data_IF_650716783988
#
_entry.id   IF_650716783988
#
_cell.length_a   1.000
_cell.length_b   1.000
_cell.length_c   1.000
_cell.angle_alpha   90.00
_cell.angle_beta   90.00
_cell.angle_gamma   90.00
#
_symmetry.space_group_name_H-M   'P 1'
#
loop_
_entity.id
_entity.type
_entity.pdbx_description
1 polymer ?
#
# COMPACT_ATOMS: atom_id res chain seq x y z
N UNK A 1 -6.67 -10.73 -15.85
CA UNK A 1 -5.14 -11.15 -15.13
C UNK A 1 -4.44 -9.60 -15.09
N UNK A 2 -4.04 -9.06 -14.32
CA UNK A 2 -2.79 -7.95 -14.16
C UNK A 2 -1.91 -8.00 -14.13
N UNK A 3 -1.19 -7.52 -14.89
CA UNK A 3 0.67 -7.39 -15.22
C UNK A 3 0.94 -6.58 -14.84
N UNK A 4 2.22 -5.99 -14.05
CA UNK A 4 3.35 -4.71 -13.98
C UNK A 4 4.27 -5.97 -13.98
N UNK A 5 5.31 -5.45 -15.12
CA UNK A 5 6.76 -6.08 -15.07
C UNK A 5 7.97 -5.59 -14.28
N UNK A 6 8.33 -5.46 -13.51
CA UNK A 6 9.32 -5.16 -12.92
C UNK A 6 10.57 -4.41 -13.13
N UNK A 7 11.03 -3.04 -13.62
CA UNK A 7 11.62 -2.58 -14.27
C UNK A 7 13.09 -2.50 -13.34
N UNK A 8 13.85 -3.85 -13.59
CA UNK A 8 15.67 -3.69 -14.02
C UNK A 8 16.20 -2.74 -13.16
N UNK A 9 17.17 -3.10 -12.29
CA UNK A 9 18.35 -2.94 -11.66
C UNK A 9 18.85 -4.52 -12.33
N UNK A 10 20.42 -4.57 -12.77
CA UNK A 10 21.12 -6.35 -13.33
C UNK A 10 21.23 -6.92 -11.93
N UNK A 11 19.72 -7.77 -11.58
CA UNK A 11 19.34 -8.18 -10.53
C UNK A 11 18.78 -9.60 -11.61
N UNK A 12 19.46 -10.44 -11.99
CA UNK A 12 18.49 -11.74 -11.92
C UNK A 12 17.52 -11.95 -11.89
N UNK A 13 16.33 -11.94 -12.93
CA UNK A 13 14.91 -12.62 -12.51
C UNK A 13 14.45 -13.56 -11.54
N UNK A 14 14.28 -13.44 -10.50
CA UNK A 14 14.12 -14.52 -9.57
C UNK A 14 12.19 -15.40 -10.20
N UNK A 15 11.82 -14.90 -10.79
CA UNK A 15 10.83 -15.43 -11.59
C UNK A 15 9.13 -14.66 -12.06
N UNK A 16 8.45 -14.42 -12.60
CA UNK A 16 7.46 -13.56 -12.20
C UNK A 16 6.12 -14.69 -11.81
N UNK A 17 5.43 -13.54 -10.68
CA UNK A 17 4.52 -14.12 -9.96
C UNK A 17 3.54 -12.93 -10.95
N UNK A 18 1.98 -14.14 -10.97
CA UNK A 18 1.01 -13.52 -11.00
C UNK A 18 -0.51 -13.78 -10.30
N UNK A 19 -1.82 -13.02 -10.50
CA UNK A 19 -2.78 -14.07 -10.11
C UNK A 19 -3.29 -14.77 -10.78
N UNK A 20 -4.07 -15.60 -10.69
CA UNK A 20 -4.94 -16.56 -11.66
C UNK A 20 -6.46 -16.07 -10.96
N UNK A 21 -7.50 -16.08 -11.51
CA UNK A 21 -9.10 -16.00 -11.40
C UNK A 21 -9.07 -16.97 -12.30
N UNK A 22 -10.57 -18.04 -11.29
CA UNK A 22 -11.25 -18.73 -12.27
C UNK A 22 -12.63 -18.48 -12.10
N UNK A 23 -13.18 -19.51 -12.56
CA UNK A 23 -14.77 -19.02 -12.96
C UNK A 23 -15.58 -18.81 -11.69
N UNK A 24 -15.13 -19.47 -10.92
CA UNK A 24 -15.64 -19.49 -9.31
C UNK A 24 -14.78 -18.29 -8.44
N UNK A 25 -14.54 -17.70 -9.50
CA UNK A 25 -13.92 -15.89 -8.30
C UNK A 25 -12.71 -16.94 -7.35
N UNK A 26 -11.84 -17.57 -7.21
CA UNK A 26 -11.02 -18.20 -6.39
C UNK A 26 -9.83 -17.70 -7.10
N UNK A 27 -9.20 -17.01 -6.27
CA UNK A 27 -7.74 -16.47 -6.53
C UNK A 27 -6.67 -17.61 -6.14
N UNK A 28 -5.92 -17.79 -6.96
CA UNK A 28 -4.55 -18.48 -6.96
C UNK A 28 -2.94 -17.98 -7.12
N UNK A 29 -1.87 -17.66 -6.62
CA UNK A 29 -0.74 -17.84 -7.08
C UNK A 29 -0.26 -18.19 -7.99
N UNK A 30 0.20 -17.94 -9.19
CA UNK A 30 0.89 -18.45 -9.98
C UNK A 30 2.37 -18.19 -10.08
N UNK A 31 3.28 -18.61 -10.60
CA UNK A 31 4.61 -18.51 -10.73
C UNK A 31 5.10 -18.98 -12.06
N UNK A 32 6.27 -18.59 -12.91
CA UNK A 32 6.73 -18.63 -13.71
C UNK A 32 8.11 -18.71 -13.27
N UNK A 33 8.92 -19.58 -13.61
CA UNK A 33 10.52 -19.72 -13.30
C UNK A 33 10.97 -18.54 -14.06
N UNK A 34 12.53 -18.37 -14.64
CA UNK A 34 13.28 -17.44 -14.75
C UNK A 34 13.31 -18.15 -16.03
N UNK A 35 13.67 -19.23 -16.43
CA UNK A 35 13.72 -20.07 -17.71
C UNK A 35 13.12 -20.16 -18.71
N UNK A 36 11.34 -19.75 -18.20
CA UNK A 36 10.41 -19.66 -18.81
C UNK A 36 9.61 -18.79 -19.60
N UNK A 37 10.16 -17.51 -18.90
CA UNK A 37 9.54 -16.13 -18.93
C UNK A 37 9.68 -15.68 -20.71
N UNK A 38 10.59 -15.31 -21.00
CA UNK A 38 10.86 -15.52 -22.08
C UNK A 38 9.64 -15.99 -23.24
N UNK A 39 9.39 -16.95 -23.27
CA UNK A 39 8.70 -17.93 -23.89
C UNK A 39 7.34 -17.61 -23.82
N UNK A 40 6.78 -17.29 -22.61
CA UNK A 40 5.34 -16.95 -21.79
C UNK A 40 5.06 -15.62 -22.35
N UNK A 41 6.23 -14.56 -20.94
CA UNK A 41 5.24 -13.28 -21.20
C UNK A 41 5.04 -12.89 -22.52
N UNK A 42 5.82 -12.44 -23.04
CA UNK A 42 5.45 -11.68 -24.59
C UNK A 42 3.64 -12.58 -25.04
N UNK A 43 3.25 -13.83 -24.85
CA UNK A 43 2.09 -13.92 -25.50
C UNK A 43 0.58 -13.72 -24.73
N UNK A 44 1.53 -13.30 -23.44
CA UNK A 44 0.58 -12.97 -21.66
C UNK A 44 -0.21 -11.18 -22.31
N UNK A 45 -1.34 -10.89 -22.01
CA UNK A 45 -2.15 -9.57 -22.38
C UNK A 45 -3.18 -9.46 -20.68
N UNK A 46 -2.64 -8.43 -20.52
CA UNK A 46 -3.68 -7.94 -18.96
C UNK A 46 -5.12 -8.26 -20.19
N UNK A 47 -6.36 -8.66 -19.16
CA UNK A 47 -7.78 -8.51 -19.13
C UNK A 47 -7.57 -10.11 -19.94
N UNK A 48 -6.81 -10.75 -20.55
CA UNK A 48 -7.20 -11.82 -21.75
C UNK A 48 -7.58 -13.27 -20.60
N UNK A 49 -8.17 -13.96 -21.44
CA UNK A 49 -8.09 -15.49 -20.94
C UNK A 49 -7.36 -16.42 -21.34
N UNK A 50 -7.13 -16.94 -20.44
CA UNK A 50 -6.28 -18.33 -20.63
C UNK A 50 -6.54 -19.55 -20.20
N UNK A 51 -6.31 -20.35 -21.52
CA UNK A 51 -6.19 -22.03 -21.30
C UNK A 51 -4.38 -22.33 -20.70
N UNK A 52 -4.61 -22.97 -19.58
CA UNK A 52 -3.37 -23.03 -19.14
C UNK A 52 -2.78 -24.79 -19.14
N UNK A 53 -2.43 -25.74 -19.40
CA UNK A 53 -1.97 -26.92 -19.52
C UNK A 53 -0.02 -27.06 -18.52
N UNK A 54 -0.43 -28.40 -18.92
CA UNK A 54 0.91 -28.98 -18.11
C UNK A 54 1.69 -28.11 -17.17
N UNK A 55 1.14 -27.58 -16.10
CA UNK A 55 1.22 -26.90 -14.75
C UNK A 55 1.26 -28.24 -13.77
N UNK A 56 2.27 -27.67 -12.21
CA UNK A 56 2.25 -28.15 -11.34
C UNK A 56 1.52 -27.46 -10.00
N UNK A 57 1.63 -27.93 -9.06
CA UNK A 57 1.35 -27.13 -7.68
C UNK A 57 2.43 -27.44 -6.95
N UNK A 58 2.88 -26.17 -6.40
CA UNK A 58 3.65 -26.44 -5.56
C UNK A 58 3.51 -25.54 -3.97
N UNK A 59 4.10 -25.77 -2.60
CA UNK A 59 3.97 -25.11 -1.68
C UNK A 59 3.75 -23.52 -2.02
N UNK A 60 3.11 -22.79 -0.98
CA UNK A 60 3.09 -21.37 -1.42
C UNK A 60 3.92 -21.09 -0.22
N UNK A 61 4.48 -19.47 -0.86
CA UNK A 61 4.99 -18.50 0.30
C UNK A 61 4.09 -18.66 1.95
N UNK A 62 5.13 -18.99 3.30
CA UNK A 62 4.51 -18.30 4.48
C UNK A 62 4.04 -16.99 4.72
N UNK A 63 4.67 -15.74 4.28
CA UNK A 63 4.99 -14.62 3.94
C UNK A 63 4.38 -14.06 2.82
N UNK A 64 4.22 -12.50 3.19
CA UNK A 64 3.57 -11.95 2.27
C UNK A 64 2.70 -12.26 0.65
N UNK A 65 1.50 -13.18 1.39
CA UNK A 65 1.07 -14.12 0.88
C UNK A 65 -0.47 -13.08 -0.27
N UNK A 66 -0.36 -13.46 -1.17
CA UNK A 66 -1.27 -12.30 -1.78
C UNK A 66 -3.21 -12.82 -1.66
N UNK A 67 -2.96 -14.48 -1.95
CA UNK A 67 -3.78 -15.16 -2.18
C UNK A 67 -4.19 -16.28 -0.59
N UNK A 68 -5.12 -16.59 -0.36
CA UNK A 68 -5.47 -17.64 0.77
C UNK A 68 -5.19 -19.17 0.74
N UNK A 69 -5.28 -19.41 -1.19
CA UNK A 69 -4.65 -20.78 -1.11
C UNK A 69 -3.19 -21.08 -0.60
N UNK A 70 -3.04 -22.17 0.01
CA UNK A 70 -1.81 -22.88 0.25
C UNK A 70 -1.11 -23.39 -0.70
N UNK A 71 -1.31 -23.24 -1.64
CA UNK A 71 -0.02 -24.03 -2.81
C UNK A 71 -0.55 -22.68 -4.00
N UNK A 72 0.41 -22.84 -5.12
CA UNK A 72 0.76 -22.01 -6.22
C UNK A 72 1.11 -22.53 -7.11
N UNK A 73 0.02 -22.23 -8.29
CA UNK A 73 0.16 -22.62 -9.55
C UNK A 73 1.42 -22.43 -10.56
N UNK A 74 2.71 -23.40 -10.81
CA UNK A 74 3.41 -23.33 -11.49
C UNK A 74 4.29 -23.94 -12.36
N UNK A 75 4.62 -22.86 -13.57
CA UNK A 75 4.86 -23.24 -15.13
C UNK A 75 6.27 -24.66 -14.75
N UNK A 76 5.71 -25.50 -15.80
CA UNK A 76 6.48 -26.23 -15.89
C UNK A 76 7.42 -26.21 -17.22
N UNK A 77 8.28 -27.08 -17.92
CA UNK A 77 9.00 -27.23 -18.83
C UNK A 77 7.96 -27.39 -19.95
N UNK A 78 7.12 -27.97 -20.02
CA UNK A 78 6.31 -28.36 -21.30
C UNK A 78 4.35 -27.54 -20.87
N UNK A 79 4.65 -26.43 -19.76
CA UNK A 79 3.04 -25.48 -19.74
C UNK A 79 3.28 -25.19 -21.03
N UNK A 80 1.59 -25.15 -21.84
CA UNK A 80 1.05 -24.37 -22.67
C UNK A 80 0.48 -23.36 -22.41
N UNK A 81 0.34 -22.55 -22.45
CA UNK A 81 -0.79 -21.49 -22.75
C UNK A 81 -1.08 -20.56 -23.97
N UNK A 82 -2.44 -21.12 -24.29
CA UNK A 82 -3.71 -20.42 -25.33
C UNK A 82 -4.29 -19.80 -24.82
N UNK A 83 -4.46 -18.42 -24.99
CA UNK A 83 -5.14 -17.65 -25.33
C UNK A 83 -7.42 -18.32 -25.72
N UNK A 84 -7.82 -18.34 -24.81
CA UNK A 84 -9.23 -18.48 -24.73
C UNK A 84 -10.07 -17.33 -25.19
N UNK A 85 -10.87 -17.40 -26.38
CA UNK A 85 -11.57 -15.67 -26.85
C UNK A 85 -12.66 -16.12 -26.68
N UNK A 86 -13.53 -17.30 -26.15
CA UNK A 86 -14.89 -17.33 -25.84
C UNK A 86 -15.30 -17.97 -24.62
N UNK A 87 -15.87 -17.40 -23.57
CA UNK A 87 -16.15 -17.93 -22.63
C UNK A 87 -17.18 -17.30 -22.25
N UNK A 88 -18.68 -19.00 -22.09
CA UNK A 88 -20.01 -18.61 -21.81
C UNK A 88 -20.08 -17.69 -20.12
N UNK A 89 -19.05 -17.79 -19.73
CA UNK A 89 -19.41 -17.11 -18.45
C UNK A 89 -18.22 -15.99 -18.35
N UNK A 90 -18.58 -15.16 -17.72
CA UNK A 90 -17.86 -13.99 -17.10
C UNK A 90 -17.09 -13.95 -16.33
N UNK A 91 -15.48 -13.69 -16.51
CA UNK A 91 -14.71 -13.99 -15.36
C UNK A 91 -14.42 -12.02 -15.20
N UNK A 92 -14.05 -12.41 -13.67
CA UNK A 92 -13.66 -10.70 -13.23
C UNK A 92 -12.37 -10.68 -13.34
N UNK A 93 -11.79 -8.93 -13.91
CA UNK A 93 -10.88 -9.27 -14.28
C UNK A 93 -9.81 -8.81 -13.26
N UNK A 94 -10.34 -8.32 -11.77
CA UNK A 94 -10.12 -8.30 -10.58
C UNK A 94 -10.54 -8.62 -9.76
N UNK A 95 -9.65 -9.33 -8.72
CA UNK A 95 -10.33 -9.87 -7.28
C UNK A 95 -9.72 -9.00 -5.85
N UNK A 96 -10.46 -8.22 -5.02
CA UNK A 96 -10.12 -7.42 -4.06
C UNK A 96 -10.31 -8.03 -2.84
N UNK A 97 -9.40 -8.19 -1.83
CA UNK A 97 -9.39 -8.45 -0.90
C UNK A 97 -9.06 -7.38 0.28
N UNK A 98 -10.47 -6.97 1.11
CA UNK A 98 -10.72 -5.72 1.93
C UNK A 98 -10.41 -6.33 3.18
N UNK A 99 -9.85 -5.03 4.05
CA UNK A 99 -9.87 -5.58 5.17
C UNK A 99 -10.50 -3.99 5.85
N UNK A 100 -10.97 -4.28 7.10
CA UNK A 100 -11.06 -2.84 8.09
C UNK A 100 -9.91 -2.16 8.82
N UNK A 101 -9.69 -1.29 9.31
CA UNK A 101 -8.94 -1.04 10.28
C UNK A 101 -8.19 -1.71 11.70
N UNK A 102 -9.16 -2.11 11.71
CA UNK A 102 -9.50 -3.03 13.15
C UNK A 102 -8.49 -3.76 12.96
N UNK A 103 -8.58 -5.13 11.22
CA UNK A 103 -7.89 -6.12 11.06
C UNK A 103 -6.68 -5.45 10.59
N UNK A 104 -6.20 -4.42 9.85
CA UNK A 104 -5.06 -4.26 9.80
C UNK A 104 -4.36 -3.47 10.73
N UNK A 105 -4.79 -2.67 11.80
CA UNK A 105 -4.04 -2.46 12.85
C UNK A 105 -3.74 -4.07 13.93
N UNK A 106 -4.69 -5.20 13.96
CA UNK A 106 -4.41 -6.47 14.16
C UNK A 106 -3.28 -7.32 13.55
N UNK A 107 -2.76 -6.86 12.29
CA UNK A 107 -2.07 -7.65 11.29
C UNK A 107 -0.76 -6.96 11.26
N UNK A 108 -0.55 -6.18 11.77
CA UNK A 108 0.65 -5.22 11.78
C UNK A 108 2.23 -6.00 12.30
N UNK A 109 2.95 -6.00 11.26
CA UNK A 109 4.57 -6.22 11.52
C UNK A 109 4.08 -7.81 11.70
N UNK A 110 2.91 -8.59 11.11
CA UNK A 110 3.16 -10.01 11.30
C UNK A 110 3.33 -10.84 9.90
N UNK A 111 3.71 -9.66 9.43
CA UNK A 111 4.01 -10.33 7.81
C UNK A 111 3.25 -11.51 6.68
N UNK A 112 2.79 -11.06 7.46
CA UNK A 112 1.32 -12.21 6.75
C UNK A 112 0.80 -12.00 5.64
N UNK A 113 -0.39 -12.20 5.49
CA UNK A 113 -1.55 -11.91 3.93
C UNK A 113 -1.56 -10.54 3.99
N UNK A 114 -1.47 -10.06 2.76
CA UNK A 114 -1.18 -8.78 1.86
C UNK A 114 -3.04 -8.72 1.94
N UNK A 115 -3.69 -7.45 1.50
CA UNK A 115 -4.68 -7.19 1.74
C UNK A 115 -4.98 -5.93 0.75
N UNK A 116 -6.03 -5.22 0.66
CA UNK A 116 -6.57 -4.14 0.12
C UNK A 116 -6.92 -3.03 0.27
N UNK A 117 -6.46 -1.76 0.35
CA UNK A 117 -7.22 -0.61 1.21
C UNK A 117 -8.08 0.19 0.30
N UNK A 118 -8.69 0.60 0.41
CA UNK A 118 -9.96 1.39 -0.51
C UNK A 118 -10.13 2.69 0.75
N UNK A 119 -10.45 3.90 -0.02
CA UNK A 119 -10.73 5.13 1.00
C UNK A 119 -10.21 6.23 -0.07
N UNK A 120 -10.94 7.38 0.63
CA UNK A 120 -10.56 8.78 0.05
C UNK A 120 -9.32 9.29 0.58
N UNK A 121 -8.70 10.45 0.05
CA UNK A 121 -7.41 10.88 0.00
C UNK A 121 -8.06 11.82 0.67
N UNK A 122 -7.33 12.49 2.10
CA UNK A 122 -7.25 13.74 2.61
C UNK A 122 -6.10 14.39 2.45
N UNK A 123 -4.65 14.06 2.49
CA UNK A 123 -3.68 14.71 2.32
C UNK A 123 -2.66 13.95 1.58
N UNK A 124 -2.00 14.58 0.31
CA UNK A 124 -1.11 13.76 -0.03
C UNK A 124 0.53 14.50 -0.37
N UNK A 125 1.47 14.28 0.42
CA UNK A 125 2.78 14.41 0.61
C UNK A 125 2.49 16.11 1.33
N UNK A 126 2.02 16.01 1.87
CA UNK A 126 1.69 17.05 2.90
C UNK A 126 0.64 18.15 2.31
N UNK A 127 0.01 18.20 1.42
CA UNK A 127 -1.15 19.16 0.90
C UNK A 127 -2.38 18.44 0.68
N UNK A 128 -2.95 19.52 1.05
CA UNK A 128 -4.38 19.18 1.39
C UNK A 128 -4.90 19.19 -0.51
N UNK A 129 -6.39 18.47 -0.29
CA UNK A 129 -6.75 18.32 -1.70
C UNK A 129 -8.15 19.34 -1.66
N UNK A 130 -8.02 20.68 -1.42
CA UNK A 130 -8.57 21.95 -1.76
C UNK A 130 -8.47 22.52 -3.01
N UNK A 131 -7.31 21.97 -3.64
CA UNK A 131 -7.03 21.98 -4.89
C UNK A 131 -6.40 21.03 -5.52
N UNK A 132 -5.68 21.08 -6.25
CA UNK A 132 -4.90 19.77 -7.31
C UNK A 132 -3.83 19.68 -6.40
N UNK A 133 -2.99 18.54 -5.65
CA UNK A 133 -1.52 18.94 -5.35
C UNK A 133 -0.24 18.97 -5.90
N UNK A 134 0.57 19.54 -5.97
CA UNK A 134 1.58 19.89 -7.01
C UNK A 134 2.78 18.99 -6.34
N UNK A 135 2.69 17.39 -7.12
CA UNK A 135 3.65 16.75 -7.01
C UNK A 135 4.68 16.66 -7.74
N UNK A 136 5.59 17.32 -7.44
CA UNK A 136 6.52 18.06 -7.24
C UNK A 136 8.20 16.43 -7.60
N UNK A 137 8.29 16.32 -9.10
CA UNK A 137 9.13 14.85 -9.53
C UNK A 137 10.66 14.91 -9.23
N UNK A 138 11.23 16.04 -8.83
CA UNK A 138 12.64 16.09 -8.07
C UNK A 138 12.57 16.25 -6.59
N UNK A 139 11.27 16.51 -5.88
CA UNK A 139 11.63 16.14 -4.35
C UNK A 139 11.02 14.61 -4.28
N UNK A 140 9.95 14.37 -4.93
CA UNK A 140 9.75 12.95 -5.00
C UNK A 140 10.81 12.12 -5.38
N UNK A 141 11.80 12.37 -6.47
CA UNK A 141 12.82 11.68 -6.87
C UNK A 141 13.98 11.41 -5.84
N UNK A 142 14.27 12.72 -4.78
CA UNK A 142 15.14 12.93 -3.62
C UNK A 142 14.66 11.91 -2.62
N UNK A 143 12.99 11.99 -2.03
CA UNK A 143 12.72 11.37 -1.03
C UNK A 143 12.48 10.09 -1.53
N UNK A 144 12.50 10.00 -2.30
CA UNK A 144 11.96 8.27 -2.49
C UNK A 144 10.72 7.68 -2.60
N UNK A 145 9.26 8.69 -1.74
CA UNK A 145 8.54 8.13 -1.28
C UNK A 145 7.39 9.15 -1.91
N UNK A 146 5.97 8.82 -1.51
CA UNK A 146 4.72 9.63 -1.55
C UNK A 146 3.94 8.99 -0.97
N UNK A 147 3.62 9.80 0.38
CA UNK A 147 2.97 9.62 1.58
C UNK A 147 1.89 10.17 1.07
N UNK A 148 0.50 9.37 1.17
CA UNK A 148 -0.75 9.89 1.08
C UNK A 148 -1.62 8.77 2.37
N UNK A 149 -2.37 10.57 2.85
CA UNK A 149 -3.38 10.15 4.04
C UNK A 149 -4.71 9.56 3.55
N UNK A 150 -5.19 8.53 3.76
CA UNK A 150 -6.01 7.99 3.10
C UNK A 150 -7.32 7.25 4.33
N UNK A 151 -8.67 7.71 4.35
CA UNK A 151 -9.45 7.23 5.25
C UNK A 151 -10.19 6.46 4.71
N UNK A 152 -10.61 5.44 5.24
CA UNK A 152 -11.34 4.27 4.58
C UNK A 152 -12.92 4.37 5.69
N UNK A 153 -13.80 4.73 4.76
CA UNK A 153 -15.21 5.36 4.74
C UNK A 153 -15.45 6.33 5.93
N UNK A 154 -16.03 6.01 7.15
CA UNK A 154 -16.45 6.77 8.85
C UNK A 154 -15.29 6.73 10.00
N UNK A 155 -13.74 5.43 8.94
CA UNK A 155 -12.93 4.87 10.09
C UNK A 155 -11.78 5.95 10.06
N UNK A 156 -10.99 5.48 10.73
CA UNK A 156 -9.50 6.13 11.28
C UNK A 156 -9.08 7.10 10.07
N UNK A 157 -7.83 7.83 9.56
CA UNK A 157 -6.84 8.40 8.75
C UNK A 157 -5.58 7.51 9.12
N UNK A 158 -5.21 6.40 8.46
CA UNK A 158 -4.20 5.84 7.64
C UNK A 158 -3.27 6.29 6.96
N UNK A 159 -1.83 6.11 7.40
CA UNK A 159 -0.30 6.85 6.33
C UNK A 159 -0.21 5.71 5.21
N UNK A 160 -0.34 5.92 4.07
CA UNK A 160 0.09 5.21 2.82
C UNK A 160 1.28 5.29 2.29
N UNK A 161 2.36 4.43 2.22
CA UNK A 161 3.76 5.05 1.50
C UNK A 161 3.60 4.11 0.51
N UNK A 162 3.70 4.92 -0.52
CA UNK A 162 4.75 4.69 -2.00
C UNK A 162 6.06 4.75 -2.27
N UNK A 163 6.72 3.57 -2.65
CA UNK A 163 8.05 3.60 -2.66
C UNK A 163 8.62 3.38 -3.69
N UNK A 164 9.64 4.10 -4.16
CA UNK A 164 10.57 4.36 -5.62
C UNK A 164 9.85 3.99 -6.88
N UNK A 165 9.20 3.10 -7.65
CA UNK A 165 8.25 2.85 -9.02
C UNK A 165 7.21 3.38 -8.45
N UNK A 166 6.65 2.32 -7.50
CA UNK A 166 5.17 2.69 -6.80
C UNK A 166 4.78 4.20 -6.64
N UNK A 167 5.47 4.77 -5.83
CA UNK A 167 5.66 6.57 -5.82
C UNK A 167 5.97 7.14 -7.66
N UNK A 168 6.70 6.96 -8.31
CA UNK A 168 6.95 7.15 -9.58
C UNK A 168 5.57 6.83 -10.33
N UNK A 169 5.01 6.03 -10.41
CA UNK A 169 3.75 5.37 -10.84
C UNK A 169 2.47 5.99 -10.59
N UNK A 170 2.16 6.10 -9.28
CA UNK A 170 1.28 7.32 -8.59
C UNK A 170 1.05 8.22 -8.75
N UNK A 171 2.56 9.13 -8.78
CA UNK A 171 2.48 10.86 -9.65
C UNK A 171 2.17 10.83 -11.10
N UNK A 172 2.74 9.31 -11.79
CA UNK A 172 2.46 9.75 -13.11
C UNK A 172 0.44 9.73 -13.52
N UNK A 173 0.07 8.29 -13.00
CA UNK A 173 -1.38 8.66 -12.73
C UNK A 173 -2.60 9.38 -12.34
N UNK A 174 -1.35 10.21 -11.37
CA UNK A 174 -2.20 11.14 -10.48
C UNK A 174 -2.15 12.62 -11.23
N UNK A 175 -0.95 12.71 -11.99
CA UNK A 175 -1.35 13.60 -13.00
C UNK A 175 -2.20 13.26 -14.19
N UNK A 176 -1.93 12.49 -14.51
CA UNK A 176 -2.82 12.44 -15.82
C UNK A 176 -4.58 12.19 -15.82
N UNK A 177 -4.60 12.12 -14.53
CA UNK A 177 -6.41 12.33 -14.10
C UNK A 177 -7.14 13.87 -14.40
N UNK A 178 -7.69 14.28 -15.47
CA UNK A 178 -8.96 15.23 -15.29
C UNK A 178 -9.44 15.72 -13.55
N UNK A 179 -8.65 16.52 -13.46
CA UNK A 179 -8.92 17.18 -12.21
C UNK A 179 -8.43 16.65 -11.25
N UNK A 180 -8.85 16.54 -9.72
CA UNK A 180 -7.86 16.40 -8.27
C UNK A 180 -8.76 14.61 -8.34
N UNK A 181 -8.22 13.66 -8.29
CA UNK A 181 -8.92 12.21 -8.06
C UNK A 181 -9.23 12.59 -6.35
N UNK A 182 -10.12 11.90 -6.22
CA UNK A 182 -10.33 11.83 -4.75
C UNK A 182 -10.18 10.61 -3.93
N UNK A 183 -10.91 9.52 -4.66
CA UNK A 183 -10.99 7.95 -3.97
C UNK A 183 -9.62 7.41 -4.55
N UNK A 184 -9.30 6.53 -3.58
CA UNK A 184 -8.00 5.67 -3.67
C UNK A 184 -7.81 4.15 -3.38
N UNK A 185 -7.77 3.44 -4.63
CA UNK A 185 -7.50 2.16 -4.13
C UNK A 185 -6.49 1.27 -4.09
N UNK A 186 -5.71 0.50 -3.46
CA UNK A 186 -4.32 0.15 -3.84
C UNK A 186 -3.58 -1.21 -3.21
N UNK A 187 -3.76 -2.05 -4.11
CA UNK A 187 -3.65 -3.41 -3.82
C UNK A 187 -2.56 -4.26 -3.04
N UNK A 188 -2.38 -4.96 -2.11
CA UNK A 188 -1.37 -5.87 -1.78
C UNK A 188 -0.42 -4.97 -0.67
N UNK A 189 -1.40 -4.11 0.35
CA UNK A 189 -0.54 -3.13 1.16
C UNK A 189 0.08 -4.39 2.47
N UNK A 190 1.34 -3.38 2.93
CA UNK A 190 1.84 -4.44 3.89
C UNK A 190 1.45 -3.40 5.33
N UNK A 191 0.69 -3.95 5.87
CA UNK A 191 1.04 -2.72 7.37
C UNK A 191 2.22 -3.07 8.15
N UNK A 192 2.42 -1.98 8.62
CA UNK A 192 3.63 -1.69 9.88
C UNK A 192 2.84 -0.76 10.80
N UNK A 193 3.53 -1.00 12.12
CA UNK A 193 3.45 -0.05 13.19
C UNK A 193 4.28 0.82 12.68
N UNK A 194 4.00 2.10 12.76
CA UNK A 194 5.19 3.11 12.62
C UNK A 194 5.26 3.50 14.60
N UNK A 195 5.96 2.95 14.84
CA UNK A 195 6.49 3.33 16.31
C UNK A 195 6.61 4.54 16.18
N UNK A 196 5.48 5.85 16.76
CA UNK A 196 6.15 7.33 17.31
C UNK A 196 5.76 6.34 18.39
N UNK A 197 6.48 6.15 19.51
CA UNK A 197 6.28 5.72 20.65
C UNK A 197 5.94 6.54 21.41
N UNK A 198 4.51 6.38 22.32
CA UNK A 198 3.68 7.22 22.65
C UNK A 198 3.30 6.40 24.07
N UNK A 199 4.18 5.42 24.09
CA UNK A 199 3.12 4.33 25.05
C UNK A 199 3.53 5.14 26.63
N UNK A 200 4.89 5.74 26.72
CA UNK A 200 5.40 6.36 27.71
C UNK A 200 4.76 7.99 28.35
N UNK A 201 4.50 7.94 27.25
CA UNK A 201 3.90 10.21 27.50
C UNK A 201 2.37 9.76 28.06
N UNK A 202 1.77 8.61 27.54
CA UNK A 202 0.61 8.24 28.10
C UNK A 202 0.78 7.96 29.69
N UNK A 203 1.46 7.32 30.61
CA UNK A 203 1.50 7.21 31.51
C UNK A 203 1.83 8.34 32.60
N UNK A 204 2.33 9.63 31.65
CA UNK A 204 2.90 10.24 32.77
C UNK A 204 1.53 11.71 32.46
N UNK A 205 1.02 12.04 31.11
CA UNK A 205 -0.16 12.60 30.90
C UNK A 205 -1.31 12.41 31.33
N UNK A 206 -1.58 10.49 32.06
CA UNK A 206 -2.48 10.85 32.61
C UNK A 206 -2.77 11.19 33.91
N UNK A 207 -1.70 11.41 34.43
CA UNK A 207 -2.00 12.40 35.45
C UNK A 207 -2.03 13.78 35.72
N UNK A 208 -1.90 14.47 34.60
CA UNK A 208 -1.64 15.89 34.72
C UNK A 208 -3.21 16.86 33.38
N UNK A 209 -3.38 16.01 32.98
CA UNK A 209 -4.79 16.03 31.59
C UNK A 209 -5.46 15.83 31.43
N UNK A 210 -6.59 15.33 32.42
CA UNK A 210 -7.83 15.03 31.85
C UNK A 210 -8.76 15.63 30.97
N UNK A 211 -9.08 15.27 29.95
CA UNK A 211 -9.97 15.92 28.64
C UNK A 211 -9.42 16.12 27.24
N UNK A 212 -7.86 16.19 27.01
CA UNK A 212 -7.00 17.09 25.77
C UNK A 212 -6.27 15.62 24.94
N UNK A 213 -6.20 14.85 25.71
CA UNK A 213 -5.54 13.23 24.79
C UNK A 213 -6.43 12.36 24.42
N UNK A 214 -7.59 12.50 24.09
CA UNK A 214 -7.77 11.40 23.13
C UNK A 214 -8.16 11.25 21.68
N UNK A 215 -7.45 12.02 21.12
CA UNK A 215 -6.88 11.87 19.50
C UNK A 215 -5.42 11.72 19.47
N UNK A 216 -4.68 11.77 19.94
CA UNK A 216 -3.32 11.01 18.85
C UNK A 216 -3.51 9.60 18.99
N UNK A 217 -4.08 8.92 17.71
CA UNK A 217 -4.37 7.41 17.80
C UNK A 217 -2.78 7.27 16.93
N UNK A 218 -2.61 5.37 17.65
CA UNK A 218 -1.73 4.59 16.70
C UNK A 218 -1.94 4.86 15.27
N UNK A 219 -0.48 6.16 14.74
CA UNK A 219 -1.34 6.11 13.07
C UNK A 219 -0.59 4.50 12.12
N UNK A 220 -1.74 3.97 12.67
CA UNK A 220 -1.71 2.49 10.89
C UNK A 220 -0.94 3.44 9.61
N UNK A 221 0.45 2.24 9.45
CA UNK A 221 1.26 2.74 8.11
C UNK A 221 0.90 1.47 7.43
N UNK A 222 0.27 2.00 6.41
CA UNK A 222 0.15 1.03 4.95
C UNK A 222 1.56 1.20 4.12
N UNK A 223 2.21 0.25 3.55
CA UNK A 223 3.24 0.95 2.49
C UNK A 223 2.67 -0.09 1.60
N UNK A 224 3.18 0.34 0.28
CA UNK A 224 3.06 -0.40 -1.10
C UNK A 224 4.13 -1.44 -1.24
N UNK A 225 3.91 -2.60 -1.69
CA UNK A 225 4.70 -3.40 -2.15
C UNK A 225 4.86 -3.43 -3.50
N UNK A 226 6.11 -4.06 -4.30
CA UNK A 226 6.20 -4.42 -5.96
C UNK A 226 4.85 -4.54 -6.71
N UNK A 227 3.95 -5.43 -6.29
CA UNK A 227 2.82 -5.84 -6.50
C UNK A 227 2.07 -5.15 -6.68
N UNK A 228 2.00 -4.17 -5.67
CA UNK A 228 0.71 -3.05 -5.31
C UNK A 228 0.18 -2.12 -6.69
N UNK A 229 -0.90 -2.25 -6.82
CA UNK A 229 -1.45 -1.91 -7.96
C UNK A 229 -2.77 -0.60 -7.27
N UNK A 230 -2.77 0.41 -8.37
CA UNK A 230 -3.17 1.85 -7.49
C UNK A 230 -4.56 1.89 -8.91
N UNK A 231 -5.65 1.91 -8.38
CA UNK A 231 -7.28 2.67 -8.74
C UNK A 231 -7.10 3.54 -8.14
N UNK A 232 -7.61 4.91 -8.94
CA UNK A 232 -8.61 5.59 -8.68
C UNK A 232 -9.88 6.02 -8.99
N UNK A 233 -10.67 6.39 -8.37
CA UNK A 233 -12.26 7.25 -8.63
C UNK A 233 -13.09 5.69 -9.49
N UNK A 234 -12.66 6.57 -10.63
CA UNK A 234 -14.07 5.57 -11.46
C UNK A 234 -13.28 4.50 -12.41
N UNK A 235 -12.05 4.18 -12.08
CA UNK A 235 -10.92 2.63 -12.12
C UNK A 235 -11.75 1.70 -12.19
N UNK A 236 -11.92 1.18 -11.37
CA UNK A 236 -13.17 -0.60 -11.04
C UNK A 236 -14.02 -0.03 -10.08
N UNK A 237 -14.93 -0.85 -10.14
CA UNK A 237 -16.10 -1.10 -9.47
C UNK A 237 -16.08 -0.60 -8.03
N UNK A 238 -15.35 -1.06 -7.45
CA UNK A 238 -14.93 -0.33 -5.83
C UNK A 238 -14.79 0.76 -5.83
N UNK A 239 -13.89 1.36 -6.29
CA UNK A 239 -13.81 2.86 -6.36
C UNK A 239 -14.66 3.63 -7.07
N UNK A 240 -15.78 2.91 -7.65
CA UNK A 240 -16.77 3.65 -8.09
C UNK A 240 -18.03 3.81 -6.74
N UNK A 241 -18.18 2.89 -6.55
CA UNK A 241 -18.99 2.22 -5.39
C UNK A 241 -18.49 3.45 -4.22
N UNK A 242 -17.26 3.24 -3.61
CA UNK A 242 -17.00 4.00 -2.89
C UNK A 242 -17.17 5.79 -2.73
N UNK A 243 -16.82 5.93 -4.35
CA UNK A 243 -16.76 7.28 -4.67
C UNK A 243 -18.62 7.73 -4.31
N UNK A 244 -19.57 7.01 -5.01
CA UNK A 244 -20.97 7.09 -5.19
C UNK A 244 -21.12 7.58 -3.16
N UNK A 245 -21.04 6.20 -2.70
CA UNK A 245 -21.00 6.45 -0.99
C UNK A 245 -20.78 7.81 -0.19
N UNK A 246 -19.02 8.17 -1.12
CA UNK A 246 -18.79 9.35 -0.48
C UNK A 246 -19.82 11.15 -0.89
N UNK A 247 -20.25 10.72 -1.79
CA UNK A 247 -21.00 11.63 -2.29
C UNK A 247 -22.36 11.62 -1.50
N UNK A 248 -22.84 10.73 -1.03
CA UNK A 248 -24.05 10.79 0.12
C UNK A 248 -23.50 10.80 1.36
N UNK A 249 -23.02 10.98 1.68
CA UNK A 249 -21.92 11.36 3.35
C UNK A 249 -21.14 12.87 3.22
N UNK A 250 -21.50 14.09 3.09
CA UNK A 250 -21.04 15.35 2.92
C UNK A 250 -19.72 15.19 4.23
N UNK A 251 -20.57 15.46 5.29
CA UNK A 251 -19.71 15.31 6.87
C UNK A 251 -18.18 13.78 6.89
N UNK A 252 -18.77 13.16 5.90
CA UNK A 252 -17.04 12.19 6.07
C UNK A 252 -16.26 13.37 4.91
N UNK A 253 -16.97 13.45 3.97
CA UNK A 253 -16.06 13.88 2.78
C UNK A 253 -15.17 14.82 3.75
N UNK A 254 -15.95 16.06 4.62
CA UNK A 254 -14.91 16.91 5.24
C UNK A 254 -13.39 17.04 5.52
N UNK A 255 -12.72 17.68 4.63
CA UNK A 255 -11.04 17.40 4.18
C UNK A 255 -10.72 18.03 6.11
N UNK A 256 -10.27 16.93 6.37
CA UNK A 256 -9.31 17.30 7.74
C UNK A 256 -8.17 18.25 7.77
N UNK A 257 -8.26 19.16 8.15
CA UNK A 257 -7.60 20.50 8.47
C UNK A 257 -6.04 19.72 8.26
N UNK A 258 -5.08 19.97 7.63
CA UNK A 258 -3.79 19.34 6.93
C UNK A 258 -2.89 19.38 8.35
N UNK A 259 -3.16 20.95 9.26
CA UNK A 259 -2.47 20.94 9.98
C UNK A 259 -2.31 19.90 11.33
N UNK A 260 -3.57 19.68 11.55
CA UNK A 260 -3.61 18.48 12.67
C UNK A 260 -2.68 17.22 12.28
N UNK A 261 -2.79 16.99 10.84
CA UNK A 261 -1.90 15.54 10.39
C UNK A 261 -0.57 15.99 10.06
N UNK A 262 -0.43 17.28 10.22
CA UNK A 262 1.28 17.20 9.91
C UNK A 262 1.99 18.14 11.01
N UNK A 263 1.71 18.33 12.16
CA UNK A 263 2.47 18.93 13.32
C UNK A 263 3.58 17.90 13.36
N UNK A 264 4.54 18.84 13.37
CA UNK A 264 6.12 18.34 13.51
C UNK A 264 6.40 18.44 15.14
N UNK A 265 6.20 17.34 16.17
CA UNK A 265 6.56 17.49 17.37
C UNK A 265 8.15 17.56 17.47
N UNK A 266 8.54 18.36 18.09
CA UNK A 266 9.77 19.09 18.23
C UNK A 266 9.96 18.22 19.64
N UNK A 267 11.50 17.25 19.78
CA UNK A 267 12.00 16.83 20.86
C UNK A 267 12.82 17.56 21.41
N UNK A 268 13.01 17.76 22.51
CA UNK A 268 14.28 18.07 23.14
C UNK A 268 14.98 17.07 23.56
N UNK A 269 16.77 17.56 23.41
CA UNK A 269 17.71 17.00 24.17
C UNK A 269 17.65 16.19 24.96
N UNK A 270 17.00 16.67 26.16
CA UNK A 270 16.84 15.75 27.47
C UNK A 270 16.00 14.81 27.65
N UNK A 271 14.67 15.01 26.66
CA UNK A 271 14.19 13.69 26.00
C UNK A 271 14.45 12.53 25.43
N UNK A 272 15.86 12.65 24.73
CA UNK A 272 16.46 11.90 23.51
C UNK A 272 17.28 11.28 24.41
N UNK A 273 17.88 11.91 25.63
CA UNK A 273 18.51 11.78 25.88
C UNK A 273 17.93 10.60 27.48
N UNK A 274 16.98 10.98 27.92
CA UNK A 274 16.18 10.28 28.53
C UNK A 274 15.75 8.27 27.81
N UNK A 275 15.62 8.79 27.10
CA UNK A 275 14.85 7.94 25.99
C UNK A 275 16.35 7.04 25.59
N UNK A 276 17.60 7.08 25.35
CA UNK A 276 18.59 6.33 25.32
C UNK A 276 18.83 5.66 26.42
N UNK A 277 19.13 5.87 27.34
CA UNK A 277 19.08 5.67 29.09
C UNK A 277 18.29 4.59 29.27
N UNK A 278 16.78 4.44 28.47
CA UNK A 278 16.06 3.37 28.96
C UNK A 278 15.91 2.25 27.55
N UNK A 279 16.97 2.49 26.72
CA UNK A 279 16.72 1.20 25.61
C UNK A 279 18.42 0.52 25.33
N UNK A 280 18.60 -0.67 26.10
CA UNK A 280 19.37 -1.44 25.81
C UNK A 280 19.88 -2.37 24.32
N UNK A 281 19.04 -1.85 23.56
CA UNK A 281 18.92 -1.84 22.09
C UNK A 281 18.81 -0.83 21.36
N UNK A 282 19.94 -1.23 20.33
CA UNK A 282 19.94 -0.42 18.91
C UNK A 282 19.09 -0.07 18.17
N UNK A 283 18.02 0.73 18.38
CA UNK A 283 16.81 1.19 17.17
C UNK A 283 16.94 3.15 16.53
N UNK A 284 16.97 3.12 15.77
CA UNK A 284 16.85 4.25 15.13
C UNK A 284 15.68 5.77 15.59
N UNK A 285 16.60 6.48 16.24
CA UNK A 285 15.76 8.12 16.73
C UNK A 285 14.92 8.64 15.82
N UNK A 286 13.65 9.07 16.08
CA UNK A 286 13.26 9.93 14.71
C UNK A 286 14.07 11.54 14.76
N UNK A 287 14.14 11.71 13.95
CA UNK A 287 14.95 12.83 13.48
C UNK A 287 14.93 14.15 13.96
N UNK A 288 16.13 14.95 14.36
CA UNK A 288 16.15 15.76 15.44
C UNK A 288 16.82 17.49 14.56
N UNK A 289 16.41 18.36 14.37
CA UNK A 289 16.98 19.20 14.25
C UNK A 289 18.84 19.91 15.22
N UNK A 290 19.90 19.54 14.89
CA UNK A 290 21.11 19.96 15.60
C UNK A 290 21.43 21.33 14.97
N UNK A 291 21.83 22.20 15.86
CA UNK A 291 22.50 23.27 15.55
C UNK A 291 24.09 22.55 16.06
N UNK A 292 24.66 22.35 15.15
CA UNK A 292 26.23 21.58 15.22
C UNK A 292 27.01 22.83 15.42
N UNK A 293 27.49 23.39 16.80
CA UNK A 293 28.77 24.45 17.29
C UNK A 293 30.14 23.20 17.17
N UNK A 294 30.78 23.67 15.60
CA UNK A 294 32.05 23.02 15.89
C UNK A 294 32.62 23.42 16.48
N UNK A 295 33.85 22.99 17.70
CA UNK A 295 34.92 23.48 17.99
C UNK A 295 35.97 22.91 17.60
N UNK A 296 36.57 23.68 17.14
CA UNK A 296 38.04 23.49 16.56
C UNK A 296 38.89 22.38 17.46
#
# INVERSE_FOLDING_TARGET
MAMKPNGKSPKTLIGLEMLLIDEQRSVIQGFIPPSRIERHLPKMKPGSLYKLNNFYGSSNKTVYRVSDHAVTVSFSWNSELSVLEDSPTPFDEDRFRFHSFEDFQASCDRKGDLYDVVGHMKVVNGQCLIGTPVLDEVEIARARHVLVHVQSYDGPVMKLYFWDQAARDFCKKFKSYEGTPTVLLVTTVNTKSLGENFLIIRYLLFLVFKWVLLNTTCTLALTSMSSSRVFMDYDVQPTIDYFSWLGSKPQSAELVNAEVVTKRETLTIGEIFSYIKQGSNKLCCPGGFFLVHGYD
#
